data_IF_490316883248
#
_entry.id   IF_490316883248
#
_cell.length_a   1.000
_cell.length_b   1.000
_cell.length_c   1.000
_cell.angle_alpha   90.00
_cell.angle_beta   90.00
_cell.angle_gamma   90.00
#
_symmetry.space_group_name_H-M   'P 1'
#
loop_
_entity.id
_entity.type
_entity.pdbx_description
1 polymer ?
#
# COMPACT_ATOMS: atom_id res chain seq x y z
N UNK A 1 -4.58 -11.12 -25.80
CA UNK A 1 -5.07 -10.29 -24.87
C UNK A 1 -4.29 -9.46 -23.55
N UNK A 2 -3.87 -9.00 -23.88
CA UNK A 2 -3.19 -7.84 -22.88
C UNK A 2 -4.04 -7.10 -21.92
N UNK A 3 -4.01 -7.97 -21.11
CA UNK A 3 -4.44 -6.84 -19.38
C UNK A 3 -3.38 -5.86 -19.60
N UNK A 4 -3.07 -4.82 -19.67
CA UNK A 4 -2.52 -3.77 -19.21
C UNK A 4 -2.49 -3.67 -17.68
N UNK A 5 -2.58 -4.65 -16.85
CA UNK A 5 -2.45 -4.57 -15.56
C UNK A 5 -1.86 -3.17 -14.64
N UNK A 6 -2.57 -2.09 -14.91
CA UNK A 6 -2.68 -1.48 -12.99
C UNK A 6 -1.37 -2.22 -12.36
N UNK A 7 -0.43 -1.72 -12.36
CA UNK A 7 0.80 -2.29 -11.53
C UNK A 7 -0.17 -0.90 -9.86
N UNK A 8 -1.18 -1.47 -9.33
CA UNK A 8 -1.57 -1.46 -8.08
C UNK A 8 0.21 -1.37 -7.13
N UNK A 9 0.70 -0.42 -7.12
CA UNK A 9 1.77 -0.35 -5.98
C UNK A 9 1.88 -1.30 -5.07
N UNK A 10 1.75 -2.28 -5.14
CA UNK A 10 2.19 -3.47 -4.20
C UNK A 10 2.98 -3.53 -3.03
N UNK A 11 3.78 -2.13 -2.80
CA UNK A 11 4.24 -1.96 -1.93
C UNK A 11 3.48 -2.11 -0.38
N UNK A 12 2.38 -3.21 -0.51
CA UNK A 12 1.84 -3.47 0.58
C UNK A 12 2.37 -4.94 1.28
N UNK A 13 2.65 -5.06 2.26
CA UNK A 13 2.92 -5.97 3.37
C UNK A 13 3.24 -7.61 2.15
N UNK A 14 4.74 -8.13 1.82
CA UNK A 14 4.48 -9.17 1.44
C UNK A 14 5.38 -10.10 2.06
N UNK A 15 5.28 -11.65 2.39
CA UNK A 15 6.20 -12.41 2.84
C UNK A 15 7.15 -12.64 2.39
N UNK A 16 8.56 -12.65 2.79
CA UNK A 16 9.49 -12.60 2.31
C UNK A 16 9.91 -14.55 1.82
N UNK A 17 8.91 -15.32 2.53
CA UNK A 17 9.14 -16.94 2.19
C UNK A 17 8.71 -16.91 1.01
N UNK A 18 7.56 -16.31 1.08
CA UNK A 18 6.02 -17.32 0.42
C UNK A 18 5.48 -16.19 -0.87
N UNK A 19 6.38 -15.09 -0.49
CA UNK A 19 5.58 -13.81 -1.57
C UNK A 19 4.20 -13.48 -1.19
N UNK A 20 3.63 -14.12 -0.47
CA UNK A 20 2.13 -13.70 -0.17
C UNK A 20 2.07 -12.27 0.70
N UNK A 21 0.83 -11.78 0.15
CA UNK A 21 0.20 -10.65 0.74
C UNK A 21 -0.55 -10.62 1.91
N UNK A 22 -1.16 -12.23 2.24
CA UNK A 22 -2.04 -12.35 3.58
C UNK A 22 -1.21 -12.64 4.65
N UNK A 23 -1.69 -11.66 5.55
CA UNK A 23 -1.30 -11.86 7.01
C UNK A 23 -2.70 -12.71 7.85
N UNK A 24 -2.35 -13.14 8.92
CA UNK A 24 -3.12 -13.67 10.00
C UNK A 24 -2.97 -13.26 11.25
N UNK A 25 -4.19 -12.56 11.71
CA UNK A 25 -4.20 -11.18 12.44
C UNK A 25 -4.60 -12.24 14.07
N UNK A 26 -3.44 -12.14 14.63
CA UNK A 26 -3.84 -13.09 16.18
C UNK A 26 -5.73 -12.60 16.62
N UNK A 27 -5.67 -13.59 17.36
CA UNK A 27 -7.00 -13.52 18.22
C UNK A 27 -7.10 -12.88 19.26
N UNK A 28 -5.81 -12.68 20.31
CA UNK A 28 -6.06 -11.47 21.19
C UNK A 28 -4.76 -10.58 20.58
N UNK A 29 -5.17 -9.09 20.82
CA UNK A 29 -4.64 -8.19 20.04
C UNK A 29 -4.11 -7.81 21.39
N UNK A 30 -2.74 -8.04 21.82
CA UNK A 30 -2.10 -7.16 22.24
C UNK A 30 -0.58 -6.85 21.74
N UNK A 31 0.06 -6.04 22.02
CA UNK A 31 1.20 -5.10 21.81
C UNK A 31 2.20 -6.53 21.28
N UNK A 32 2.01 -7.13 22.15
CA UNK A 32 3.01 -8.42 22.07
C UNK A 32 2.49 -9.53 20.92
N UNK A 33 1.01 -9.24 21.15
CA UNK A 33 0.71 -10.61 20.04
C UNK A 33 1.69 -10.86 18.50
N UNK A 34 1.84 -12.06 17.98
CA UNK A 34 2.64 -13.07 16.68
C UNK A 34 1.66 -12.43 15.50
N UNK A 35 1.91 -11.48 14.59
CA UNK A 35 1.67 -11.19 13.35
C UNK A 35 2.34 -12.40 12.44
N UNK A 36 1.51 -13.27 12.41
CA UNK A 36 2.21 -14.70 11.00
C UNK A 36 1.56 -14.39 9.66
N UNK A 37 2.35 -14.63 8.75
CA UNK A 37 1.82 -15.09 7.48
C UNK A 37 0.49 -15.71 7.39
N UNK A 38 -0.26 -15.62 6.69
CA UNK A 38 -1.79 -16.66 6.64
C UNK A 38 -1.59 -17.85 5.81
N UNK A 39 -0.49 -17.60 4.45
CA UNK A 39 -0.05 -18.53 3.86
C UNK A 39 0.99 -19.66 4.34
N UNK A 40 1.55 -18.96 4.96
CA UNK A 40 3.05 -20.10 5.66
C UNK A 40 3.33 -20.16 6.72
N UNK A 41 2.62 -19.34 7.75
CA UNK A 41 2.74 -19.17 9.21
C UNK A 41 3.60 -18.51 9.89
N UNK A 42 4.38 -18.12 8.81
CA UNK A 42 6.36 -17.19 8.73
C UNK A 42 5.81 -15.91 9.79
N UNK A 43 6.25 -15.94 11.32
CA UNK A 43 6.00 -14.89 12.03
C UNK A 43 6.95 -13.73 11.04
N UNK A 44 5.86 -12.68 10.95
CA UNK A 44 5.93 -11.49 10.76
C UNK A 44 6.69 -10.36 11.54
N UNK A 45 6.21 -10.57 12.82
CA UNK A 45 6.52 -9.55 14.31
C UNK A 45 5.50 -9.57 14.83
N UNK A 46 5.64 -8.17 15.89
CA UNK A 46 4.73 -8.03 16.66
C UNK A 46 3.46 -7.43 16.33
N UNK A 47 2.54 -7.42 17.13
CA UNK A 47 1.22 -6.57 16.05
C UNK A 47 1.63 -5.40 16.28
N UNK A 48 2.12 -4.78 17.40
CA UNK A 48 2.68 -3.25 17.68
C UNK A 48 3.72 -3.11 16.72
N UNK A 49 4.64 -3.47 16.00
CA UNK A 49 4.97 -3.53 14.86
C UNK A 49 4.28 -3.46 13.44
N UNK A 50 3.49 -4.63 13.19
CA UNK A 50 2.56 -4.17 12.23
C UNK A 50 2.20 -2.91 12.02
N UNK A 51 0.82 -2.52 13.16
CA UNK A 51 0.40 -1.51 13.32
C UNK A 51 1.15 -0.50 12.43
N UNK A 52 2.77 -0.13 13.15
CA UNK A 52 3.26 1.20 13.00
C UNK A 52 3.54 1.11 11.49
N UNK A 53 3.94 -0.01 11.29
CA UNK A 53 4.04 0.43 9.72
C UNK A 53 2.99 0.25 8.91
N UNK A 54 2.24 0.02 9.11
CA UNK A 54 0.37 0.24 8.23
C UNK A 54 0.60 1.83 8.48
N UNK A 55 0.89 2.47 9.77
CA UNK A 55 0.18 3.78 9.49
C UNK A 55 1.26 4.97 8.97
N UNK A 56 2.35 4.27 9.09
CA UNK A 56 3.58 4.62 8.24
C UNK A 56 2.82 4.86 6.70
N UNK A 57 2.84 3.39 6.32
CA UNK A 57 2.22 3.05 4.89
C UNK A 57 1.09 4.36 4.08
N UNK A 58 0.12 4.37 5.81
CA UNK A 58 -0.74 5.47 5.11
C UNK A 58 -0.78 6.89 5.35
N UNK A 59 0.25 7.08 6.30
CA UNK A 59 0.67 8.85 6.46
C UNK A 59 1.43 8.60 4.90
N UNK A 60 2.56 7.65 4.38
CA UNK A 60 3.00 8.11 3.25
C UNK A 60 2.40 8.33 2.03
N UNK A 61 1.50 7.62 1.88
CA UNK A 61 0.49 7.26 0.38
C UNK A 61 -0.65 8.72 0.59
N UNK A 62 -0.92 8.92 2.23
CA UNK A 62 -1.71 10.35 2.38
C UNK A 62 -0.79 11.54 1.70
N UNK A 63 0.52 11.34 2.14
CA UNK A 63 1.18 12.63 1.62
C UNK A 63 1.36 12.72 0.52
N UNK A 64 1.63 11.31 -0.38
CA UNK A 64 1.73 11.37 -1.60
C UNK A 64 0.62 11.78 -2.96
N UNK A 65 -1.27 11.75 -1.91
CA UNK A 65 -1.89 12.11 -2.59
C UNK A 65 -2.25 13.66 -2.25
N UNK A 66 -1.42 14.28 -1.62
CA UNK A 66 -1.56 15.67 -1.48
C UNK A 66 -1.09 16.16 -3.11
N UNK A 67 -0.40 15.76 -3.64
CA UNK A 67 0.25 15.98 -5.57
C UNK A 67 -1.11 16.46 -5.98
N UNK A 68 -1.26 17.49 -6.51
CA UNK A 68 -2.32 18.14 -7.25
C UNK A 68 -2.28 17.10 -8.22
N UNK A 69 -3.92 16.67 -8.60
CA UNK A 69 -4.18 16.17 -9.67
C UNK A 69 -3.88 17.04 -11.24
N UNK A 70 -2.95 17.71 -11.45
CA UNK A 70 -2.78 18.28 -12.81
C UNK A 70 -3.69 17.71 -14.32
N UNK A 71 -4.71 18.00 -14.43
CA UNK A 71 -5.75 18.07 -15.45
C UNK A 71 -5.14 19.30 -16.59
N UNK A 72 -4.14 18.02 -17.53
CA UNK A 72 -4.02 19.37 -19.07
C UNK A 72 -5.78 19.07 -19.63
N UNK A 73 -6.12 19.83 -19.61
CA UNK A 73 -7.40 20.71 -20.25
C UNK A 73 -7.15 21.07 -21.64
N UNK A 74 -7.39 20.02 -22.82
CA UNK A 74 -7.32 20.35 -24.09
C UNK A 74 -7.77 21.52 -24.87
N UNK A 75 -8.58 22.30 -23.96
CA UNK A 75 -9.57 23.44 -24.28
C UNK A 75 -8.64 24.21 -24.28
N UNK A 76 -7.61 24.35 -23.39
CA UNK A 76 -7.03 25.38 -22.88
C UNK A 76 -6.02 26.18 -23.74
N UNK A 77 -5.44 26.31 -25.32
CA UNK A 77 -4.65 26.69 -26.17
C UNK A 77 -5.42 27.29 -27.33
N UNK A 78 -6.08 27.45 -27.65
CA UNK A 78 -6.47 28.22 -28.81
C UNK A 78 -5.94 30.01 -28.34
N UNK A 79 -5.09 30.05 -28.58
CA UNK A 79 -4.50 31.28 -29.44
C UNK A 79 -5.29 33.04 -29.00
N UNK A 80 -4.56 33.47 -27.83
CA UNK A 80 -4.31 34.84 -27.91
C UNK A 80 -3.10 35.34 -28.64
N UNK A 81 -3.43 36.07 -29.52
CA UNK A 81 -2.21 36.99 -30.28
C UNK A 81 -1.90 36.51 -31.83
N UNK A 82 -1.99 36.40 -32.85
CA UNK A 82 -1.98 38.48 -33.31
C UNK A 82 -3.27 38.45 -34.03
#
# INVERSE_FOLDING_TARGET
MSTDGIALRQDGFHCEDCGSPGVSIPHALSDASIVSCANCGLSLGSWAEYRRRIDQILMAEQACKARRVIVADPVGNVLAGA
#
